data_IF_946102733346
#
_entry.id   IF_946102733346
#
_cell.length_a   1.000
_cell.length_b   1.000
_cell.length_c   1.000
_cell.angle_alpha   90.00
_cell.angle_beta   90.00
_cell.angle_gamma   90.00
#
_symmetry.space_group_name_H-M   'P 1'
#
loop_
_entity.id
_entity.type
_entity.pdbx_description
1 polymer ?
#
# COMPACT_ATOMS: atom_id res chain seq x y z
N UNK A 1 23.92 -15.04 1.63
CA UNK A 1 22.48 -14.34 1.86
C UNK A 1 22.14 -13.04 0.74
N UNK A 2 21.36 -13.44 0.39
CA UNK A 2 20.89 -11.93 -0.11
C UNK A 2 20.39 -10.97 0.67
N UNK A 3 20.60 -9.55 0.72
CA UNK A 3 20.21 -8.57 1.64
C UNK A 3 18.60 -8.55 0.89
N UNK A 4 17.67 -9.21 1.15
CA UNK A 4 16.23 -8.91 0.59
C UNK A 4 15.71 -7.88 1.73
N UNK A 5 16.04 -7.37 2.52
CA UNK A 5 14.88 -6.47 3.74
C UNK A 5 15.22 -5.14 3.69
N UNK A 6 16.66 -4.44 2.70
CA UNK A 6 16.37 -3.31 3.21
C UNK A 6 15.89 -1.93 2.11
N UNK A 7 15.61 -2.52 0.74
CA UNK A 7 15.31 -1.47 -0.05
C UNK A 7 13.96 -2.20 -0.99
N UNK A 8 13.47 -3.48 -0.44
CA UNK A 8 12.10 -3.47 -0.81
C UNK A 8 11.34 -2.49 -0.01
N UNK A 9 11.74 -1.81 1.21
CA UNK A 9 11.09 -1.19 2.13
C UNK A 9 11.39 0.14 1.74
N UNK A 10 12.33 0.69 1.07
CA UNK A 10 12.50 2.42 0.74
C UNK A 10 11.65 2.74 -0.23
N UNK A 11 11.36 1.86 -1.72
CA UNK A 11 10.69 1.47 -2.23
C UNK A 11 8.74 1.85 -1.80
N UNK A 12 8.31 0.49 -1.13
CA UNK A 12 7.15 0.75 -0.17
C UNK A 12 6.81 1.62 1.14
N UNK A 13 7.87 1.64 1.72
CA UNK A 13 7.87 3.23 2.58
C UNK A 13 7.50 4.88 1.71
N UNK A 14 8.18 4.63 0.72
CA UNK A 14 7.69 5.57 0.10
C UNK A 14 6.24 6.06 -0.58
N UNK A 15 5.51 4.81 -1.11
CA UNK A 15 4.36 5.05 -1.52
C UNK A 15 3.51 4.99 -0.27
N UNK A 16 4.01 4.12 0.54
CA UNK A 16 2.83 4.43 2.20
C UNK A 16 3.37 5.57 2.72
N UNK A 17 3.94 6.27 2.71
CA UNK A 17 3.85 7.49 3.22
C UNK A 17 3.47 8.54 2.56
N UNK A 18 3.33 8.87 1.01
CA UNK A 18 2.22 9.74 0.35
C UNK A 18 1.15 8.82 0.59
N UNK A 19 0.59 7.93 0.32
CA UNK A 19 -0.49 7.28 0.99
C UNK A 19 -1.47 8.02 2.02
N UNK A 20 -0.97 8.10 3.13
CA UNK A 20 -0.78 8.63 4.61
C UNK A 20 -0.28 10.27 4.80
N UNK A 21 -0.23 10.82 3.93
CA UNK A 21 -0.36 12.17 3.68
C UNK A 21 -1.05 12.88 3.01
N UNK A 22 -1.96 12.19 2.13
CA UNK A 22 -3.07 12.32 1.31
C UNK A 22 -4.24 11.69 2.04
N UNK A 23 -4.37 10.72 3.05
CA UNK A 23 -5.32 10.24 3.20
C UNK A 23 -6.20 11.47 3.96
N UNK A 24 -7.33 12.11 4.05
CA UNK A 24 -8.01 13.39 4.68
C UNK A 24 -8.74 12.74 6.41
N UNK A 25 -7.55 13.26 7.19
CA UNK A 25 -7.80 12.49 8.65
C UNK A 25 -9.03 13.30 9.52
N UNK A 26 -9.79 13.82 9.04
CA UNK A 26 -11.05 14.44 9.72
C UNK A 26 -11.73 13.07 9.39
N UNK A 27 -12.13 13.10 10.54
CA UNK A 27 -13.66 11.79 10.88
C UNK A 27 -13.16 10.48 10.14
N UNK A 28 -11.67 10.39 10.43
CA UNK A 28 -11.41 8.61 10.33
C UNK A 28 -10.59 8.53 11.20
N UNK A 29 -10.30 7.46 11.43
CA UNK A 29 -9.54 6.37 12.30
C UNK A 29 -8.57 5.84 11.75
N UNK A 30 -7.17 6.11 11.20
CA UNK A 30 -6.09 5.59 10.39
C UNK A 30 -4.94 4.59 11.45
N UNK A 31 -5.29 3.32 10.93
CA UNK A 31 -3.86 2.59 12.21
C UNK A 31 -2.85 2.36 10.90
N UNK A 32 -1.64 2.43 11.35
CA UNK A 32 -0.56 1.88 10.21
C UNK A 32 0.27 1.01 10.73
N UNK A 33 0.79 -0.55 10.24
CA UNK A 33 1.38 -1.08 10.38
C UNK A 33 1.65 -1.34 11.76
N UNK A 34 -0.15 -1.67 12.55
CA UNK A 34 -0.19 -2.82 13.93
C UNK A 34 -1.36 -3.22 13.61
N UNK A 35 -1.40 -4.35 14.81
CA UNK A 35 -2.56 -4.85 14.61
C UNK A 35 -3.89 -4.13 15.04
N UNK A 36 -4.95 -4.36 14.17
CA UNK A 36 -6.16 -4.11 14.58
C UNK A 36 -7.06 -3.78 15.80
N UNK A 37 -6.69 -2.72 16.35
CA UNK A 37 -7.34 -2.99 17.94
C UNK A 37 -8.76 -3.97 18.32
N UNK A 38 -8.42 -4.53 19.08
CA UNK A 38 -10.27 -5.67 18.92
C UNK A 38 -10.22 -6.78 18.17
N UNK A 39 -9.80 -6.93 17.44
CA UNK A 39 -9.36 -7.77 16.51
C UNK A 39 -8.56 -9.53 16.44
N UNK A 40 -8.64 -10.11 17.10
CA UNK A 40 -8.13 -11.18 17.98
C UNK A 40 -6.94 -11.96 16.20
N UNK A 41 -6.15 -10.74 16.01
CA UNK A 41 -5.33 -10.72 15.00
C UNK A 41 -4.63 -10.20 15.37
N UNK A 42 -2.89 -11.17 15.33
CA UNK A 42 -1.75 -10.31 15.57
C UNK A 42 -1.11 -9.86 13.94
N UNK A 43 -1.73 -9.80 12.99
CA UNK A 43 -1.51 -9.47 11.13
C UNK A 43 -1.73 -7.75 11.47
N UNK A 44 -0.45 -7.25 10.75
CA UNK A 44 -0.09 -5.61 10.75
C UNK A 44 -0.23 -5.55 9.60
N UNK A 45 -1.53 -5.19 8.85
CA UNK A 45 -1.36 -4.27 7.38
C UNK A 45 -0.89 -2.93 7.06
N UNK A 46 -0.71 -3.01 6.32
CA UNK A 46 0.25 -1.27 6.44
C UNK A 46 -0.57 0.01 6.50
N UNK A 47 -1.75 -0.21 6.10
CA UNK A 47 -2.92 0.33 6.77
C UNK A 47 -4.39 0.13 7.09
N UNK A 48 -4.92 0.55 7.82
CA UNK A 48 -6.29 0.41 8.20
C UNK A 48 -7.11 1.77 8.49
N UNK A 49 -8.18 1.86 8.01
CA UNK A 49 -9.01 3.43 7.94
C UNK A 49 -10.45 2.81 8.81
N UNK A 50 -10.66 3.65 9.32
CA UNK A 50 -12.00 2.97 10.18
C UNK A 50 -12.93 4.41 9.92
N UNK A 51 -13.85 4.39 9.71
CA UNK A 51 -14.87 5.39 9.24
C UNK A 51 -16.31 5.54 10.23
N UNK A 52 -16.57 5.38 11.80
CA UNK A 52 -17.57 5.40 12.15
C UNK A 52 -19.00 5.94 12.20
N UNK A 53 -18.88 6.97 11.06
CA UNK A 53 -20.00 7.66 10.87
C UNK A 53 -20.65 6.86 9.76
N UNK A 54 -20.05 6.59 8.68
CA UNK A 54 -20.32 5.78 7.47
C UNK A 54 -20.64 4.45 7.68
N UNK A 55 -19.70 3.85 8.89
CA UNK A 55 -20.07 2.31 9.32
C UNK A 55 -18.39 1.47 7.55
N UNK A 56 -17.91 2.47 7.60
CA UNK A 56 -16.70 2.03 6.62
C UNK A 56 -15.50 1.61 7.54
N UNK A 57 -15.09 0.35 6.57
CA UNK A 57 -14.11 -0.33 7.07
C UNK A 57 -12.97 -0.17 5.69
N UNK A 58 -11.65 -0.03 6.03
CA UNK A 58 -10.89 0.26 4.67
C UNK A 58 -9.38 -0.57 5.07
N UNK A 59 -9.29 -1.85 4.27
CA UNK A 59 -7.49 -2.53 4.85
C UNK A 59 -6.94 -2.57 3.35
N UNK A 60 -5.66 -1.62 3.56
CA UNK A 60 -4.77 -2.03 2.33
C UNK A 60 -3.19 -1.72 2.75
N UNK A 61 -3.03 -2.83 1.64
CA UNK A 61 -1.55 -3.19 1.89
C UNK A 61 -0.17 -3.20 0.63
N UNK A 62 0.52 -2.35 0.68
CA UNK A 62 1.18 -1.49 -0.46
C UNK A 62 2.13 -3.05 -1.02
N UNK A 63 1.96 -3.02 -1.67
CA UNK A 63 2.91 -4.47 -2.68
C UNK A 63 3.60 -3.65 -4.44
N UNK A 64 5.06 -3.99 -3.77
CA UNK A 64 5.97 -3.49 -4.53
C UNK A 64 6.54 -5.44 -5.46
N UNK A 65 5.44 -5.42 -6.31
CA UNK A 65 6.11 -7.09 -7.15
C UNK A 65 7.09 -6.44 -8.43
N UNK A 66 8.33 -7.49 -8.26
CA UNK A 66 9.65 -6.94 -9.06
C UNK A 66 8.53 -6.80 -10.63
N UNK A 67 7.96 -8.17 -10.88
CA UNK A 67 7.73 -7.55 -12.34
C UNK A 67 6.09 -7.02 -12.76
N UNK A 68 5.97 -5.97 -13.08
CA UNK A 68 4.55 -4.88 -13.39
C UNK A 68 3.21 -5.63 -14.57
N UNK A 69 3.37 -7.30 -14.97
CA UNK A 69 2.32 -7.53 -15.56
C UNK A 69 0.76 -7.80 -14.46
N UNK A 70 0.04 -7.46 -15.54
CA UNK A 70 -1.76 -7.69 -14.39
C UNK A 70 -1.82 -8.66 -13.74
N UNK A 71 -1.12 -10.04 -14.34
CA UNK A 71 -0.79 -11.55 -13.38
C UNK A 71 -0.25 -11.19 -12.12
N UNK A 72 0.82 -10.56 -11.84
CA UNK A 72 1.80 -10.10 -10.68
C UNK A 72 0.95 -9.36 -9.64
N UNK A 73 -0.21 -8.41 -10.39
CA UNK A 73 -0.63 -7.77 -9.78
C UNK A 73 -1.92 -8.32 -9.31
N UNK A 74 -2.59 -9.41 -9.94
CA UNK A 74 -3.60 -9.88 -9.23
C UNK A 74 -3.80 -10.84 -8.34
N UNK A 75 -2.43 -11.47 -8.35
CA UNK A 75 -1.52 -12.33 -7.59
C UNK A 75 -1.12 -12.30 -6.20
N UNK A 76 -0.74 -11.02 -6.28
CA UNK A 76 -0.08 -10.33 -5.10
C UNK A 76 -1.39 -9.67 -4.08
N UNK A 77 -2.05 -8.99 -4.95
CA UNK A 77 -4.08 -8.89 -4.53
C UNK A 77 -4.43 -9.18 -3.96
N UNK A 78 -4.65 -10.94 -4.22
CA UNK A 78 -5.30 -12.11 -3.86
C UNK A 78 -4.77 -12.66 -2.91
N UNK A 79 -3.16 -12.75 -2.77
CA UNK A 79 -2.73 -12.82 -1.64
C UNK A 79 -2.73 -12.04 -0.37
N UNK A 80 -3.18 -11.13 -0.26
CA UNK A 80 -3.18 -9.99 0.24
C UNK A 80 -4.67 -9.90 1.00
N UNK A 81 -5.16 -10.33 -0.02
CA UNK A 81 -6.80 -10.21 0.20
C UNK A 81 -7.13 -11.65 1.44
N UNK A 82 -6.77 -12.69 0.85
CA UNK A 82 -6.59 -13.80 1.75
C UNK A 82 -6.00 -13.70 3.14
N UNK A 83 -4.73 -13.31 3.01
CA UNK A 83 -3.94 -12.61 4.33
C UNK A 83 -4.95 -12.24 5.56
N UNK A 84 -5.79 -11.12 4.92
CA UNK A 84 -6.17 -10.19 5.62
C UNK A 84 -7.80 -10.08 5.89
N UNK A 85 -8.24 -12.03 5.55
CA UNK A 85 -9.59 -12.17 5.69
C UNK A 85 -10.32 -12.09 6.89
N UNK A 86 -9.99 -12.30 7.75
CA UNK A 86 -9.79 -12.29 9.36
C UNK A 86 -10.20 -11.17 10.12
N UNK A 87 -9.31 -9.51 9.58
CA UNK A 87 -9.73 -8.64 10.06
C UNK A 87 -11.53 -7.86 9.51
N UNK A 88 -10.99 -8.15 7.73
CA UNK A 88 -11.97 -8.07 7.57
C UNK A 88 -13.22 -8.43 7.74
N UNK A 89 -13.40 -10.10 8.35
CA UNK A 89 -14.35 -10.52 8.80
C UNK A 89 -14.92 -10.22 10.06
N UNK A 90 -14.16 -9.70 11.02
CA UNK A 90 -14.60 -8.90 11.49
C UNK A 90 -14.78 -7.45 11.84
N UNK A 91 -15.03 -7.01 11.12
CA UNK A 91 -15.76 -5.80 10.50
C UNK A 91 -16.65 -5.75 9.73
N UNK A 92 -16.91 -7.45 9.67
CA UNK A 92 -17.96 -7.40 8.82
C UNK A 92 -19.55 -7.66 9.70
N UNK A 93 -18.72 -8.47 10.42
CA UNK A 93 -19.48 -8.56 11.86
C UNK A 93 -20.13 -7.43 12.58
N UNK A 94 -19.16 -6.63 12.56
CA UNK A 94 -19.59 -5.37 13.52
C UNK A 94 -20.34 -4.64 12.99
N UNK A 95 -20.75 -4.74 10.91
CA UNK A 95 -22.05 -4.12 10.66
C UNK A 95 -21.10 -2.99 9.81
N UNK A 96 -19.73 -3.50 9.42
CA UNK A 96 -19.36 -2.16 8.44
C UNK A 96 -19.17 -3.08 7.10
N UNK A 97 -19.04 -1.50 6.32
CA UNK A 97 -18.85 -2.24 4.86
C UNK A 97 -17.26 -1.91 4.61
N UNK A 98 -17.12 -3.51 4.57
CA UNK A 98 -15.24 -3.57 4.12
C UNK A 98 -15.00 -3.11 3.00
N UNK A 99 -13.41 -3.19 2.88
CA UNK A 99 -12.76 -2.85 1.24
C UNK A 99 -11.23 -3.70 2.08
N UNK A 100 -10.97 -4.59 1.39
CA UNK A 100 -9.53 -4.95 1.83
C UNK A 100 -8.79 -5.68 0.29
N UNK A 101 -8.21 -4.46 0.11
CA UNK A 101 -7.23 -4.87 -1.20
C UNK A 101 -5.82 -4.92 -1.21
N UNK A 102 -4.78 -5.07 -2.09
CA UNK A 102 -3.62 -4.53 -2.23
C UNK A 102 -2.90 -3.16 -3.16
N UNK A 103 -2.84 -2.14 -2.91
CA UNK A 103 -2.00 -0.83 -3.39
C UNK A 103 -1.01 -1.34 -4.08
N UNK A 104 -1.12 -1.51 -5.56
CA UNK A 104 0.28 -2.22 -6.21
C UNK A 104 1.08 -0.83 -7.53
N UNK A 105 2.09 -1.05 -6.82
CA UNK A 105 2.73 -0.33 -7.69
C UNK A 105 4.30 -1.22 -8.19
N UNK A 106 4.48 -1.61 -9.62
CA UNK A 106 6.05 -2.60 -9.85
C UNK A 106 7.10 -1.93 -9.72
N UNK A 107 8.11 -2.50 -9.48
CA UNK A 107 9.34 -1.90 -9.43
C UNK A 107 9.98 -1.32 -10.35
N UNK A 108 9.60 -1.79 -11.48
CA UNK A 108 9.97 -0.64 -13.21
C UNK A 108 9.01 0.63 -13.22
N UNK A 109 8.23 0.71 -11.91
CA UNK A 109 6.86 1.82 -12.64
C UNK A 109 5.51 1.38 -12.84
N UNK A 110 5.70 -0.03 -13.08
CA UNK A 110 4.17 -0.53 -13.73
C UNK A 110 2.92 -0.03 -12.56
N UNK A 111 2.27 0.75 -12.83
CA UNK A 111 0.91 0.70 -12.13
C UNK A 111 -0.30 0.31 -12.19
N UNK A 112 -0.60 -0.32 -11.24
CA UNK A 112 -2.20 -1.33 -11.10
C UNK A 112 -3.33 -0.35 -11.00
N UNK A 113 -4.00 -0.45 -12.77
CA UNK A 113 -5.29 0.28 -12.41
C UNK A 113 -6.43 -0.07 -11.21
N UNK A 114 -6.20 -1.09 -10.83
CA UNK A 114 -7.08 -1.31 -9.65
C UNK A 114 -6.81 -0.04 -8.23
N UNK A 115 -5.70 0.53 -8.58
CA UNK A 115 -5.55 1.14 -7.26
C UNK A 115 -6.23 2.83 -7.61
N UNK A 116 -7.05 2.61 -8.66
CA UNK A 116 -7.45 3.96 -8.74
C UNK A 116 -9.41 3.75 -7.73
N UNK A 117 -9.82 2.77 -7.81
CA UNK A 117 -10.53 2.38 -6.81
C UNK A 117 -10.61 2.72 -5.35
N UNK A 118 -9.06 2.32 -5.05
CA UNK A 118 -8.48 2.52 -3.55
C UNK A 118 -8.70 3.91 -3.38
N UNK A 119 -7.96 4.98 -4.57
CA UNK A 119 -7.89 6.39 -4.22
C UNK A 119 -9.10 7.06 -4.12
N UNK A 120 -10.20 6.81 -4.67
CA UNK A 120 -11.51 7.13 -4.71
C UNK A 120 -11.92 6.93 -3.02
N UNK A 121 -11.97 5.46 -3.22
CA UNK A 121 -12.13 5.21 -1.23
C UNK A 121 -11.84 5.58 0.04
N UNK A 122 -10.10 5.93 -0.30
CA UNK A 122 -9.68 7.26 0.31
C UNK A 122 -10.05 8.46 0.37
N UNK A 123 -10.65 9.22 -0.28
CA UNK A 123 -11.51 9.96 -0.65
C UNK A 123 -10.48 11.37 -0.89
N UNK A 124 -9.07 10.84 -1.86
CA UNK A 124 -8.33 11.23 -1.99
C UNK A 124 -8.88 12.24 -3.61
N UNK A 125 -8.75 13.50 -3.55
CA UNK A 125 -9.20 14.61 -4.84
C UNK A 125 -8.59 14.01 -6.07
N UNK A 126 -9.73 13.48 -7.23
CA UNK A 126 -9.28 13.29 -8.32
C UNK A 126 -7.84 13.48 -8.97
N UNK A 127 -8.08 15.45 -8.78
CA UNK A 127 -7.08 15.88 -9.31
C UNK A 127 -5.51 15.71 -8.72
N UNK A 128 -5.64 15.78 -7.36
CA UNK A 128 -4.40 15.41 -6.71
C UNK A 128 -4.51 13.67 -6.75
N UNK A 129 -4.76 13.10 -6.92
CA UNK A 129 -4.85 11.14 -7.08
C UNK A 129 -3.98 10.92 -8.47
N UNK A 130 -3.88 11.79 -9.61
CA UNK A 130 -3.46 12.21 -10.91
C UNK A 130 -1.83 12.73 -10.53
N UNK A 131 -1.86 13.83 -9.80
CA UNK A 131 -0.59 14.16 -9.39
C UNK A 131 0.43 13.15 -8.81
N UNK A 132 0.00 12.54 -7.95
CA UNK A 132 0.40 11.35 -6.66
C UNK A 132 0.51 10.23 -7.45
N UNK A 133 -0.10 9.95 -8.56
CA UNK A 133 0.22 8.73 -9.27
C UNK A 133 1.58 8.64 -9.74
N UNK A 134 1.63 9.83 -10.36
CA UNK A 134 3.01 10.30 -11.46
C UNK A 134 4.28 9.83 -10.03
N UNK A 135 3.77 10.63 -9.57
CA UNK A 135 4.98 11.34 -8.34
C UNK A 135 5.36 9.85 -7.42
N UNK A 136 4.19 8.87 -7.01
CA UNK A 136 4.48 7.68 -6.33
C UNK A 136 5.30 6.56 -7.43
N UNK A 137 4.82 6.71 -8.55
CA UNK A 137 5.21 6.07 -10.26
C UNK A 137 6.89 6.47 -9.77
N UNK A 138 7.42 7.57 -9.78
CA UNK A 138 8.30 8.45 -9.98
C UNK A 138 9.82 8.14 -8.91
N UNK A 139 9.02 7.84 -7.49
CA UNK A 139 10.07 7.25 -5.96
C UNK A 139 10.39 5.98 -6.49
N UNK A 140 9.54 5.40 -6.99
CA UNK A 140 9.72 3.55 -6.91
C UNK A 140 10.61 3.45 -8.09
N UNK A 141 10.47 4.14 -8.92
CA UNK A 141 11.77 3.92 -9.84
C UNK A 141 13.20 4.29 -9.30
N UNK A 142 13.03 5.60 -8.85
CA UNK A 142 14.26 6.13 -8.32
C UNK A 142 14.89 5.21 -6.84
N UNK A 143 14.32 4.58 -6.13
CA UNK A 143 14.35 3.32 -5.54
C UNK A 143 15.09 2.38 -6.45
N UNK A 144 14.39 2.11 -7.21
CA UNK A 144 14.93 0.66 -7.77
C UNK A 144 16.06 1.22 -8.61
N UNK A 145 15.97 2.38 -8.61
CA UNK A 145 17.68 2.62 -9.92
C UNK A 145 18.71 3.02 -8.61
N UNK A 146 18.75 3.10 -7.50
CA UNK A 146 19.51 3.29 -6.62
C UNK A 146 20.01 1.74 -5.87
N UNK A 147 18.67 1.16 -5.82
CA UNK A 147 18.63 -0.72 -5.69
C UNK A 147 20.19 -1.04 -6.72
N UNK A 148 19.26 -1.10 -7.80
CA UNK A 148 20.42 -1.74 -9.35
C UNK A 148 21.65 -1.47 -9.16
N UNK A 149 21.82 0.19 -8.94
CA UNK A 149 23.32 1.00 -9.01
C UNK A 149 23.98 0.60 -7.94
N UNK A 150 23.66 0.54 -6.71
CA UNK A 150 24.21 -0.28 -5.28
C UNK A 150 24.71 -1.89 -5.92
N UNK A 151 23.60 -2.52 -6.57
CA UNK A 151 23.99 -4.07 -6.65
C UNK A 151 25.31 -4.01 -7.45
N UNK A 152 25.09 -3.83 -9.01
CA UNK A 152 26.76 -3.41 -9.62
C UNK A 152 27.41 -2.64 -9.08
N UNK A 153 27.38 -1.69 -8.16
CA UNK A 153 28.84 -0.50 -8.29
C UNK A 153 29.20 -0.64 -6.67
N UNK A 154 28.00 -1.31 -5.85
CA UNK A 154 28.46 -1.24 -4.22
C UNK A 154 28.09 -0.22 -3.64
N UNK A 155 28.10 0.82 -4.23
CA UNK A 155 27.44 2.38 -3.53
C UNK A 155 26.23 2.47 -4.34
N UNK A 156 25.63 3.62 -2.98
CA UNK A 156 24.56 4.27 -3.29
C UNK A 156 24.49 5.28 -4.29
N UNK A 157 23.58 5.55 -4.74
CA UNK A 157 22.73 6.94 -5.47
C UNK A 157 22.09 7.82 -4.29
N UNK A 158 21.65 7.48 -3.87
CA UNK A 158 20.88 8.25 -2.81
C UNK A 158 21.38 8.18 -1.26
N UNK A 159 21.50 9.16 -0.69
CA UNK A 159 21.34 8.86 1.02
C UNK A 159 20.29 8.48 1.35
N UNK A 160 19.79 8.09 2.31
CA UNK A 160 18.26 7.78 3.31
C UNK A 160 18.36 9.20 3.78
#
# INVERSE_FOLDING_TARGET
MYQKEKTTTRRHNAVLTRLLKAIPKKSQTVYTNQATPGCDTALRPDIVIINEKNKLATIIDVAIPFEGSIHCFNDAGKRKIEKYAGIEHYFIEKGYKTFNNAFAIGAPGCYDTANESHLKRLRIPHRYATLMKRLMVNDVIRWSCDFYTKHITGIRQYVA
#
